data_IF_127048962655
#
_entry.id   IF_127048962655
#
_cell.length_a   1.000
_cell.length_b   1.000
_cell.length_c   1.000
_cell.angle_alpha   90.00
_cell.angle_beta   90.00
_cell.angle_gamma   90.00
#
_symmetry.space_group_name_H-M   'P 1'
#
loop_
_entity.id
_entity.type
_entity.pdbx_description
1 polymer ?
#
# COMPACT_ATOMS: atom_id res chain seq x y z
N UNK A 1 -4.92 11.45 -8.75
CA UNK A 1 -5.88 11.69 -7.66
C UNK A 1 -5.12 11.58 -6.30
N UNK A 2 -4.19 10.47 -5.90
CA UNK A 2 -3.21 11.11 -4.58
C UNK A 2 -2.56 11.90 -4.13
N UNK A 3 -2.45 12.92 -4.96
CA UNK A 3 -1.92 13.85 -4.96
C UNK A 3 -2.93 14.93 -4.70
N UNK A 4 -4.11 15.16 -4.62
CA UNK A 4 -4.99 15.65 -4.28
C UNK A 4 -5.89 15.19 -2.97
N UNK A 5 -5.38 13.81 -3.04
CA UNK A 5 -6.23 13.55 -1.12
C UNK A 5 -4.48 13.76 -0.35
N UNK A 6 -3.62 13.90 -0.26
CA UNK A 6 -2.45 13.97 0.28
C UNK A 6 -1.57 15.06 0.50
N UNK A 7 -1.82 15.73 -0.86
CA UNK A 7 -0.63 16.61 -1.10
C UNK A 7 0.55 16.03 -1.54
N UNK A 8 0.79 14.54 -1.80
CA UNK A 8 2.61 13.70 -1.68
C UNK A 8 2.26 13.19 -3.04
N UNK A 9 3.88 13.76 -3.78
CA UNK A 9 3.59 13.65 -5.20
C UNK A 9 4.32 11.78 -4.96
N UNK A 10 3.91 10.63 -5.76
CA UNK A 10 4.24 9.41 -5.76
C UNK A 10 5.25 9.20 -6.38
N UNK A 11 5.38 9.63 -7.80
CA UNK A 11 5.79 9.70 -9.12
C UNK A 11 7.80 10.21 -8.32
N UNK A 12 8.99 9.53 -8.29
CA UNK A 12 9.87 9.86 -8.12
C UNK A 12 10.73 9.41 -8.84
N UNK A 13 10.60 8.78 -9.57
CA UNK A 13 11.64 8.85 -10.70
C UNK A 13 11.48 9.74 -11.90
N UNK A 14 12.48 9.90 -12.37
CA UNK A 14 12.42 11.05 -13.48
C UNK A 14 11.94 10.29 -14.62
N UNK A 15 11.83 9.11 -15.07
CA UNK A 15 11.49 8.38 -16.21
C UNK A 15 9.94 8.23 -15.99
N UNK A 16 9.20 8.15 -14.40
CA UNK A 16 8.38 8.24 -14.47
C UNK A 16 7.06 9.61 -14.37
N UNK A 17 7.89 10.73 -14.30
CA UNK A 17 7.48 11.88 -14.20
C UNK A 17 7.25 12.35 -16.30
N UNK A 18 8.18 11.80 -16.59
CA UNK A 18 8.63 12.15 -17.91
C UNK A 18 7.21 11.26 -19.06
N UNK A 19 6.85 10.03 -18.57
CA UNK A 19 5.72 9.24 -18.97
C UNK A 19 4.56 8.97 -18.69
N UNK A 20 4.10 10.04 -17.20
CA UNK A 20 2.80 9.91 -16.97
C UNK A 20 2.67 8.77 -15.83
N UNK A 21 3.55 7.36 -15.61
CA UNK A 21 3.69 6.00 -15.51
C UNK A 21 4.10 5.96 -14.54
N UNK A 22 3.72 5.56 -13.16
CA UNK A 22 4.34 5.14 -11.93
C UNK A 22 4.59 3.42 -12.30
N UNK A 23 6.08 3.50 -11.68
CA UNK A 23 6.99 2.36 -12.24
C UNK A 23 7.36 1.26 -11.39
N UNK A 24 7.75 2.17 -10.40
CA UNK A 24 7.48 1.34 -8.70
C UNK A 24 6.72 1.98 -7.81
N UNK A 25 6.48 1.40 -6.81
CA UNK A 25 5.46 1.68 -5.70
C UNK A 25 5.39 2.62 -5.38
N UNK A 26 4.69 3.74 -5.44
CA UNK A 26 4.43 5.33 -4.45
C UNK A 26 3.83 5.09 -3.36
N UNK A 27 4.57 5.65 -2.20
CA UNK A 27 3.87 5.98 -0.69
C UNK A 27 3.65 7.72 -0.95
N UNK A 28 2.51 7.61 -0.32
CA UNK A 28 1.84 8.76 0.11
C UNK A 28 1.10 8.33 1.68
N UNK A 29 0.25 9.65 2.88
CA UNK A 29 -0.11 9.40 3.01
C UNK A 29 -1.27 10.47 3.71
N UNK A 30 -2.04 10.29 4.74
CA UNK A 30 -2.65 11.50 4.74
C UNK A 30 -3.05 11.54 6.23
N UNK A 31 -3.33 12.49 7.10
CA UNK A 31 -4.23 12.35 8.35
C UNK A 31 -5.72 12.84 7.72
N UNK A 32 -6.77 12.01 8.28
CA UNK A 32 -8.53 11.95 8.28
C UNK A 32 -8.66 13.07 9.48
N UNK A 33 -9.54 13.71 9.09
CA UNK A 33 -10.13 14.79 9.89
C UNK A 33 -10.29 13.85 11.23
N UNK A 34 -10.70 12.45 11.53
CA UNK A 34 -10.49 12.41 12.93
C UNK A 34 -9.35 12.03 13.63
N UNK A 35 -8.67 12.51 12.84
CA UNK A 35 -7.43 12.26 13.76
C UNK A 35 -6.28 11.10 13.00
N UNK A 36 -7.19 9.69 12.61
CA UNK A 36 -6.14 8.66 12.22
C UNK A 36 -5.61 9.23 10.72
N UNK A 37 -4.09 8.31 10.48
CA UNK A 37 -3.29 8.30 9.84
C UNK A 37 -3.12 7.02 8.85
N UNK A 38 -3.67 7.55 7.96
CA UNK A 38 -4.05 6.22 6.52
C UNK A 38 -2.60 6.59 5.87
N UNK A 39 -1.45 4.71 5.34
CA UNK A 39 -0.75 4.97 4.55
C UNK A 39 -1.31 4.50 3.08
N UNK A 40 -1.03 5.32 2.01
CA UNK A 40 -1.48 4.76 0.55
C UNK A 40 -0.26 4.42 0.24
N UNK A 41 -0.51 3.33 -1.03
CA UNK A 41 0.18 2.32 -1.48
C UNK A 41 -0.53 2.89 -3.07
N UNK A 42 0.74 3.55 -4.17
CA UNK A 42 0.17 3.72 -5.18
C UNK A 42 1.02 2.22 -5.48
N UNK A 43 -0.28 1.91 -6.83
CA UNK A 43 0.67 0.46 -7.58
C UNK A 43 0.29 0.83 -8.92
N UNK A 44 1.95 0.58 -9.84
CA UNK A 44 1.92 0.85 -11.06
C UNK A 44 0.42 -0.30 -11.97
N UNK A 45 0.35 0.37 -12.96
CA UNK A 45 -1.06 -0.42 -13.63
C UNK A 45 -0.77 -0.75 -14.53
N UNK A 46 0.54 -1.02 -14.89
CA UNK A 46 0.76 -2.00 -16.42
C UNK A 46 1.30 -3.39 -15.68
N UNK A 47 0.99 -3.91 -16.86
CA UNK A 47 1.09 -5.48 -16.96
C UNK A 47 2.29 -6.00 -16.44
N UNK A 48 3.23 -5.54 -17.47
CA UNK A 48 4.49 -5.73 -16.64
C UNK A 48 5.15 -5.44 -15.16
N UNK A 49 4.24 -5.05 -14.50
CA UNK A 49 4.35 -4.18 -13.15
C UNK A 49 3.79 -5.16 -12.05
N UNK A 50 2.95 -6.15 -12.33
CA UNK A 50 2.03 -7.48 -11.27
C UNK A 50 2.86 -7.32 -10.26
N UNK A 51 4.01 -7.89 -10.63
CA UNK A 51 5.01 -7.97 -9.49
C UNK A 51 4.84 -7.23 -8.30
N UNK A 52 5.10 -5.81 -8.84
CA UNK A 52 5.74 -5.14 -8.28
C UNK A 52 3.90 -4.71 -7.14
N UNK A 53 2.90 -5.11 -8.16
CA UNK A 53 1.45 -4.64 -7.44
C UNK A 53 1.29 -5.34 -5.79
N UNK A 54 1.97 -6.75 -6.60
CA UNK A 54 1.42 -7.96 -5.72
C UNK A 54 2.44 -7.63 -4.27
N UNK A 55 3.78 -7.76 -4.52
CA UNK A 55 4.57 -6.82 -3.19
C UNK A 55 4.15 -5.80 -2.32
N UNK A 56 3.41 -5.01 -2.96
CA UNK A 56 2.91 -3.16 -2.14
C UNK A 56 1.33 -4.02 -1.62
N UNK A 57 0.91 -5.24 -1.90
CA UNK A 57 -0.60 -5.26 -1.60
C UNK A 57 -0.56 -6.23 -0.72
N UNK A 58 0.95 -7.34 -0.01
CA UNK A 58 0.79 -7.70 1.04
C UNK A 58 0.35 -6.38 1.97
N UNK A 59 -0.54 -6.84 3.18
CA UNK A 59 -0.75 -6.62 4.39
C UNK A 59 -1.74 -5.01 4.16
N UNK A 60 -2.42 -5.15 2.68
CA UNK A 60 -2.99 -3.90 2.44
C UNK A 60 -4.46 -3.98 3.48
N UNK A 61 -5.35 -2.97 4.06
CA UNK A 61 -6.59 -3.41 4.68
C UNK A 61 -7.66 -2.91 3.77
N UNK A 62 -7.63 -1.96 3.00
CA UNK A 62 -8.62 -1.66 2.05
C UNK A 62 -8.18 -1.15 0.26
N UNK A 63 -8.65 -1.30 -0.57
CA UNK A 63 -8.32 -0.56 -1.81
C UNK A 63 -9.44 0.42 -2.42
N UNK A 64 -8.70 1.36 -3.21
CA UNK A 64 -9.51 2.39 -3.81
C UNK A 64 -8.92 1.88 -5.93
N UNK A 65 -9.97 1.23 -6.22
CA UNK A 65 -10.56 1.05 -7.64
C UNK A 65 -10.77 2.36 -8.43
N UNK A 66 -9.40 2.48 -8.93
CA UNK A 66 -10.02 3.72 -9.80
C UNK A 66 -10.13 3.71 -11.88
N UNK A 67 -11.57 4.24 -11.98
CA UNK A 67 -12.11 3.42 -13.03
C UNK A 67 -11.85 5.11 -13.36
N UNK A 68 -11.87 5.38 -15.00
CA UNK A 68 -11.96 6.00 -15.39
C UNK A 68 -13.34 6.54 -16.44
N UNK A 69 -13.65 7.65 -16.31
CA UNK A 69 -15.21 8.09 -16.90
C UNK A 69 -15.25 8.00 -17.98
N UNK A 70 -14.06 8.24 -18.90
CA UNK A 70 -13.96 8.10 -20.32
C UNK A 70 -13.99 6.81 -20.84
N UNK A 71 -12.94 6.49 -20.54
CA UNK A 71 -12.18 4.71 -20.67
C UNK A 71 -13.16 3.79 -20.08
N UNK A 72 -14.06 3.72 -18.98
CA UNK A 72 -14.90 2.77 -18.11
C UNK A 72 -13.69 1.62 -17.82
N UNK A 73 -14.47 0.75 -17.69
CA UNK A 73 -13.81 -0.51 -16.79
C UNK A 73 -12.92 -1.37 -18.01
N UNK A 74 -11.46 -1.16 -17.87
CA UNK A 74 -10.57 -1.66 -18.66
C UNK A 74 -9.88 -2.95 -18.72
N UNK A 75 -9.44 -3.97 -19.49
CA UNK A 75 -8.70 -5.16 -18.65
C UNK A 75 -7.77 -4.87 -17.62
N UNK A 76 -7.21 -3.80 -17.82
CA UNK A 76 -6.01 -3.45 -16.68
C UNK A 76 -6.49 -3.25 -14.85
N UNK A 77 -8.39 -2.79 -15.15
CA UNK A 77 -9.31 -2.71 -14.10
C UNK A 77 -9.62 -4.48 -13.55
N UNK A 78 -9.89 -4.93 -14.41
CA UNK A 78 -10.15 -6.40 -14.41
C UNK A 78 -8.98 -7.29 -13.95
N UNK A 79 -8.23 -7.09 -14.37
CA UNK A 79 -6.87 -7.28 -13.39
C UNK A 79 -6.50 -7.01 -12.24
N UNK A 80 -6.40 -6.27 -12.14
CA UNK A 80 -6.50 -5.67 -10.22
C UNK A 80 -7.12 -5.91 -9.84
N UNK A 81 -8.50 -6.01 -10.00
CA UNK A 81 -9.94 -6.69 -9.31
C UNK A 81 -9.59 -7.76 -8.98
N UNK A 82 -9.28 -8.76 -10.27
CA UNK A 82 -8.95 -10.01 -10.04
C UNK A 82 -7.74 -10.34 -8.63
N UNK A 83 -6.61 -9.46 -9.13
CA UNK A 83 -5.42 -9.78 -8.02
C UNK A 83 -6.16 -9.25 -6.51
N UNK A 84 -7.00 -8.22 -6.37
CA UNK A 84 -7.82 -7.83 -5.18
C UNK A 84 -8.18 -8.78 -4.46
N UNK A 85 -9.03 -9.85 -5.59
CA UNK A 85 -10.35 -10.41 -4.67
C UNK A 85 -9.12 -12.01 -4.44
N UNK A 86 -8.45 -12.95 -4.96
CA UNK A 86 -7.11 -13.52 -4.50
C UNK A 86 -6.32 -13.39 -3.25
N UNK A 87 -6.27 -11.75 -2.96
CA UNK A 87 -5.41 -11.20 -1.84
C UNK A 87 -6.38 -11.54 -0.69
N UNK A 88 -8.03 -11.43 -1.23
CA UNK A 88 -8.67 -11.34 0.16
C UNK A 88 -8.89 -10.31 0.62
N UNK A 89 -9.15 -8.78 -0.02
CA UNK A 89 -8.89 -7.62 0.40
C UNK A 89 -10.51 -7.33 0.71
N UNK A 90 -11.08 -7.04 1.50
CA UNK A 90 -12.50 -7.15 2.26
C UNK A 90 -13.37 -5.86 1.90
N UNK A 91 -12.41 -4.89 1.91
CA UNK A 91 -12.84 -3.48 1.90
C UNK A 91 -12.34 -2.44 0.77
N UNK A 92 -13.36 -1.80 -0.10
CA UNK A 92 -12.90 -1.06 -1.13
C UNK A 92 -13.40 0.46 -1.12
N UNK A 93 -13.28 0.85 -2.12
CA UNK A 93 -13.89 1.99 -2.06
C UNK A 93 -13.45 2.38 -4.20
N UNK A 94 -14.73 2.68 -4.85
CA UNK A 94 -14.69 2.20 -6.10
C UNK A 94 -14.43 3.89 -6.38
N UNK A 95 -13.78 4.59 -7.37
CA UNK A 95 -13.29 6.05 -7.68
C UNK A 95 -13.69 5.95 -9.26
N UNK A 96 -14.57 6.88 -9.48
CA UNK A 96 -14.57 7.38 -10.99
C UNK A 96 -14.47 7.91 -11.57
N UNK A 97 -13.31 8.36 -12.22
CA UNK A 97 -12.30 9.89 -12.12
C UNK A 97 -12.40 10.09 -13.62
N UNK A 98 -11.91 11.52 -13.66
CA UNK A 98 -12.32 12.01 -14.57
C UNK A 98 -13.40 12.72 -15.30
N UNK A 99 -14.32 13.17 -14.35
CA UNK A 99 -15.93 13.14 -14.61
C UNK A 99 -16.18 14.33 -15.46
N UNK A 100 -15.63 15.39 -15.45
CA UNK A 100 -15.22 16.55 -15.85
C UNK A 100 -15.41 16.33 -17.49
N UNK A 101 -14.68 15.21 -18.09
CA UNK A 101 -14.29 14.87 -19.23
C UNK A 101 -15.99 14.40 -20.40
N UNK A 102 -16.82 13.60 -19.40
CA UNK A 102 -18.26 13.16 -19.76
C UNK A 102 -19.29 13.48 -20.01
N UNK A 103 -20.30 13.41 -20.52
CA UNK A 103 -21.62 13.95 -19.53
C UNK A 103 -22.41 12.62 -18.87
N UNK A 104 -23.56 12.78 -18.61
CA UNK A 104 -24.45 12.12 -17.64
C UNK A 104 -24.40 10.83 -18.27
N UNK A 105 -24.68 10.54 -19.02
CA UNK A 105 -24.74 9.15 -20.16
C UNK A 105 -23.95 8.69 -19.94
N UNK A 106 -22.76 8.89 -20.09
CA UNK A 106 -21.70 7.95 -20.24
C UNK A 106 -21.48 7.59 -18.60
N UNK A 107 -21.62 8.61 -17.79
CA UNK A 107 -21.46 8.15 -16.38
C UNK A 107 -21.84 7.22 -16.28
N UNK A 108 -23.41 7.21 -16.52
CA UNK A 108 -24.43 6.23 -15.81
C UNK A 108 -23.99 4.57 -16.70
N UNK A 109 -23.33 4.87 -17.99
CA UNK A 109 -23.26 3.73 -18.52
C UNK A 109 -21.69 2.81 -17.68
N UNK A 110 -21.11 3.80 -17.22
CA UNK A 110 -19.66 3.51 -16.35
C UNK A 110 -20.01 2.66 -14.81
N UNK A 111 -21.03 3.51 -14.44
CA UNK A 111 -21.54 3.04 -13.44
C UNK A 111 -22.36 1.79 -13.45
N UNK A 112 -23.26 1.44 -13.91
CA UNK A 112 -23.61 0.03 -14.52
C UNK A 112 -22.71 -0.74 -14.47
N UNK A 113 -21.43 -0.30 -15.83
CA UNK A 113 -20.90 -1.53 -16.01
C UNK A 113 -20.14 -2.19 -14.74
N UNK A 114 -19.72 -0.67 -14.10
CA UNK A 114 -19.21 -1.18 -12.15
C UNK A 114 -19.56 -1.92 -11.79
N UNK A 115 -20.81 -1.62 -11.80
CA UNK A 115 -21.95 -2.45 -11.17
C UNK A 115 -21.94 -4.35 -11.45
N UNK A 116 -22.10 -4.14 -12.63
CA UNK A 116 -22.33 -5.75 -13.43
C UNK A 116 -21.19 -6.43 -13.31
N UNK A 117 -19.82 -5.91 -13.36
CA UNK A 117 -18.52 -6.44 -13.03
C UNK A 117 -18.07 -6.81 -11.46
N UNK A 118 -18.74 -6.25 -10.34
CA UNK A 118 -18.66 -6.47 -8.73
C UNK A 118 -19.85 -7.39 -8.26
N UNK A 119 -20.83 -7.24 -9.52
CA UNK A 119 -21.74 -8.06 -9.05
C UNK A 119 -21.04 -9.82 -8.42
N UNK A 120 -21.48 -10.11 -7.21
CA UNK A 120 -21.22 -11.45 -6.62
C UNK A 120 -19.96 -11.12 -6.11
N UNK A 121 -18.94 -10.27 -5.90
CA UNK A 121 -17.62 -10.23 -5.41
C UNK A 121 -18.24 -9.51 -4.47
N UNK A 122 -16.78 -9.31 -3.34
CA UNK A 122 -16.94 -8.43 -1.91
C UNK A 122 -16.94 -7.02 -2.27
N UNK A 123 -16.93 -6.72 -2.98
CA UNK A 123 -16.91 -5.25 -3.73
C UNK A 123 -18.26 -4.89 -4.04
N UNK A 124 -19.55 -5.43 -3.92
CA UNK A 124 -20.32 -5.27 -4.69
C UNK A 124 -21.46 -4.26 -3.90
N UNK A 125 -21.14 -3.80 -2.83
CA UNK A 125 -21.51 -2.74 -1.95
C UNK A 125 -20.34 -1.86 -1.67
N UNK A 126 -19.02 -1.79 -2.34
CA UNK A 126 -18.24 -0.92 -1.64
C UNK A 126 -18.64 0.70 -2.40
N UNK A 127 -18.53 1.73 -1.62
CA UNK A 127 -18.60 2.98 -2.34
C UNK A 127 -18.65 3.17 -3.72
N UNK A 128 -19.35 4.23 -4.28
CA UNK A 128 -18.60 4.51 -5.82
C UNK A 128 -18.92 6.26 -4.86
N UNK A 129 -17.68 6.78 -5.64
CA UNK A 129 -17.31 8.27 -5.72
C UNK A 129 -17.06 8.51 -7.03
N UNK A 130 -17.52 9.72 -7.41
CA UNK A 130 -17.51 10.38 -8.69
C UNK A 130 -16.44 11.81 -8.35
N UNK A 131 -14.99 11.23 -8.74
CA UNK A 131 -14.36 12.58 -8.64
C UNK A 131 -13.66 13.04 -9.98
N UNK A 132 -13.56 14.54 -9.62
CA UNK A 132 -12.82 15.43 -11.30
C UNK A 132 -11.78 16.11 -9.73
N UNK A 133 -10.49 15.56 -10.07
CA UNK A 133 -9.37 16.59 -9.62
C UNK A 133 -9.05 17.56 -10.22
N UNK A 134 -9.20 18.26 -11.43
CA UNK A 134 -9.02 19.35 -11.72
C UNK A 134 -10.40 20.20 -11.67
N UNK A 135 -11.50 19.54 -11.23
CA UNK A 135 -12.80 20.46 -10.56
C UNK A 135 -12.67 20.81 -8.65
N UNK A 136 -11.97 19.78 -8.41
CA UNK A 136 -11.90 19.34 -6.87
C UNK A 136 -13.34 18.64 -6.46
N UNK A 137 -13.61 17.79 -7.09
CA UNK A 137 -15.26 17.06 -6.84
C UNK A 137 -14.85 15.59 -6.62
N UNK A 138 -15.38 15.74 -5.39
CA UNK A 138 -15.19 14.35 -4.79
C UNK A 138 -14.33 13.59 -3.96
N UNK A 139 -13.12 14.58 -4.07
CA UNK A 139 -12.02 14.58 -3.10
C UNK A 139 -12.55 14.06 -1.17
N UNK A 140 -13.27 15.01 -0.91
CA UNK A 140 -13.47 15.08 0.44
C UNK A 140 -14.40 14.08 0.58
N UNK A 141 -15.35 13.35 -0.17
CA UNK A 141 -15.92 11.70 -0.45
C UNK A 141 -15.18 10.96 -0.18
N UNK A 142 -13.99 10.75 -0.90
CA UNK A 142 -13.07 10.02 -1.07
C UNK A 142 -12.59 9.70 0.73
N UNK A 143 -12.28 10.59 1.15
CA UNK A 143 -11.85 11.13 2.66
C UNK A 143 -12.95 10.21 3.69
N UNK A 144 -13.99 10.86 3.66
CA UNK A 144 -15.22 10.97 4.65
C UNK A 144 -15.33 9.13 4.28
N UNK A 145 -15.45 8.45 2.94
CA UNK A 145 -15.61 7.05 3.10
C UNK A 145 -14.16 6.23 3.47
N UNK A 146 -13.14 6.30 3.68
CA UNK A 146 -12.07 5.98 3.91
C UNK A 146 -12.04 5.95 5.43
N UNK A 147 -13.21 7.20 6.02
CA UNK A 147 -12.91 7.23 7.34
C UNK A 147 -14.07 6.42 7.92
N UNK A 148 -14.80 6.08 7.45
CA UNK A 148 -15.75 5.15 7.56
C UNK A 148 -15.94 3.56 7.26
N UNK A 149 -14.50 3.47 7.18
CA UNK A 149 -13.73 2.00 6.37
C UNK A 149 -13.25 1.71 7.59
N UNK A 150 -12.92 2.49 8.35
CA UNK A 150 -11.63 2.06 9.38
C UNK A 150 -12.13 1.46 10.97
N UNK A 151 -13.57 1.90 11.30
CA UNK A 151 -14.70 0.89 12.27
C UNK A 151 -14.49 -0.63 12.02
N UNK A 152 -14.67 -1.08 10.61
CA UNK A 152 -15.42 -1.65 10.22
C UNK A 152 -14.06 -3.11 10.12
N UNK A 153 -12.61 -2.25 9.96
CA UNK A 153 -11.81 -2.99 10.08
C UNK A 153 -10.90 -3.76 10.79
N UNK A 154 -10.82 -4.98 11.21
CA UNK A 154 -9.96 -5.62 12.17
C UNK A 154 -8.48 -5.11 12.36
N UNK A 155 -8.05 -4.98 13.47
CA UNK A 155 -6.62 -4.74 13.80
C UNK A 155 -5.60 -5.89 12.90
N UNK A 156 -5.04 -5.59 12.51
CA UNK A 156 -3.83 -6.51 12.05
C UNK A 156 -3.25 -7.55 13.43
N UNK A 157 -3.65 -9.03 12.78
CA UNK A 157 -3.02 -9.81 14.28
C UNK A 157 -1.46 -9.76 14.17
N UNK A 158 -1.74 -9.55 15.82
CA UNK A 158 -0.50 -9.71 16.87
C UNK A 158 -0.70 -10.86 17.16
N UNK A 159 0.93 -11.94 16.42
CA UNK A 159 1.32 -13.52 16.89
C UNK A 159 2.65 -13.25 17.60
N UNK A 160 3.05 -12.26 18.40
CA UNK A 160 4.75 -12.08 18.81
C UNK A 160 5.55 -12.32 17.37
N UNK A 161 5.31 -12.22 16.78
CA UNK A 161 6.23 -12.64 15.31
C UNK A 161 6.36 -11.25 14.58
N UNK A 162 7.13 -10.22 14.93
CA UNK A 162 7.22 -9.06 13.71
C UNK A 162 8.13 -9.45 13.08
N UNK A 163 7.42 -9.42 11.83
CA UNK A 163 8.14 -9.52 10.23
C UNK A 163 7.88 -7.92 9.60
N UNK A 164 9.07 -7.49 8.89
CA UNK A 164 8.86 -6.26 8.24
C UNK A 164 9.91 -6.49 6.45
N UNK A 165 8.46 -7.19 5.53
CA UNK A 165 9.25 -7.40 4.22
C UNK A 165 9.81 -6.21 3.91
N UNK A 166 11.17 -6.04 3.32
CA UNK A 166 11.75 -5.31 2.74
C UNK A 166 11.21 -4.56 1.46
N UNK A 167 10.88 -3.44 1.31
CA UNK A 167 10.59 -2.92 0.04
C UNK A 167 11.33 -1.78 -0.79
N UNK A 168 12.10 -1.07 0.26
CA UNK A 168 13.26 0.03 -0.16
C UNK A 168 14.20 -0.51 1.13
N UNK A 169 15.31 0.32 0.15
CA UNK A 169 16.99 0.37 0.88
C UNK A 169 17.53 1.46 0.21
N UNK A 170 18.21 2.37 1.28
CA UNK A 170 18.56 3.12 1.17
C UNK A 170 19.87 3.84 1.96
N UNK A 171 20.69 4.91 1.92
CA UNK A 171 21.61 5.08 2.74
C UNK A 171 20.96 6.47 3.05
N UNK A 172 21.00 7.35 4.46
CA UNK A 172 20.80 8.55 4.56
C UNK A 172 22.35 8.79 5.34
N UNK A 173 22.14 9.96 4.78
CA UNK A 173 23.97 10.17 4.96
C UNK A 173 23.64 11.20 6.34
N UNK A 174 24.88 10.69 7.34
CA UNK A 174 25.17 10.76 8.61
C UNK A 174 24.32 9.97 9.66
N UNK A 175 22.85 8.98 8.86
CA UNK A 175 22.52 8.42 9.86
C UNK A 175 22.84 6.71 9.85
N UNK A 176 23.01 6.08 8.22
CA UNK A 176 23.57 4.96 8.05
C UNK A 176 22.19 4.21 7.16
N UNK A 177 22.56 3.24 7.22
CA UNK A 177 21.11 2.32 6.01
C UNK A 177 20.15 2.12 6.54
N UNK A 178 18.59 2.52 5.93
CA UNK A 178 17.36 2.84 6.32
C UNK A 178 16.98 2.07 5.50
N UNK A 179 16.11 0.73 5.86
CA UNK A 179 14.91 0.14 5.42
C UNK A 179 13.85 0.28 5.50
N UNK A 180 12.82 0.36 4.13
CA UNK A 180 11.17 0.57 4.79
C UNK A 180 10.23 -0.55 4.48
N UNK A 181 9.60 -0.50 5.16
CA UNK A 181 8.33 -1.91 4.96
C UNK A 181 7.00 -1.99 5.75
N UNK A 182 6.45 -3.15 4.98
CA UNK A 182 5.30 -3.05 5.60
C UNK A 182 5.53 -4.11 7.16
N UNK A 183 5.22 -3.70 8.35
CA UNK A 183 4.94 -4.55 9.50
C UNK A 183 4.02 -5.52 9.45
N UNK A 184 3.80 -6.80 9.98
CA UNK A 184 3.07 -7.72 9.83
C UNK A 184 3.54 -9.04 10.97
N UNK A 185 2.23 -9.49 11.77
CA UNK A 185 2.65 -10.13 13.18
C UNK A 185 3.59 -10.05 14.43
N UNK A 186 3.50 -8.91 14.48
CA UNK A 186 3.86 -8.31 16.26
C UNK A 186 4.48 -6.73 16.07
N UNK A 187 4.81 -6.10 16.87
CA UNK A 187 5.37 -4.99 17.10
C UNK A 187 7.07 -4.96 17.09
N UNK A 188 7.27 -4.28 16.86
CA UNK A 188 8.98 -3.64 16.42
C UNK A 188 9.03 -2.44 17.71
N UNK A 189 9.87 -2.12 18.11
CA UNK A 189 10.73 -1.18 19.02
C UNK A 189 12.40 -0.83 18.94
N UNK A 190 12.27 0.53 19.28
CA UNK A 190 13.42 1.11 19.09
C UNK A 190 14.36 0.49 20.02
N UNK A 191 16.07 0.41 19.79
CA UNK A 191 16.41 -0.59 20.29
C UNK A 191 16.24 -2.20 19.95
N UNK A 192 15.50 -2.29 19.77
CA UNK A 192 15.47 -3.75 19.32
C UNK A 192 16.52 -4.68 18.57
N UNK A 193 16.65 -5.65 18.81
CA UNK A 193 17.64 -6.79 18.34
C UNK A 193 16.93 -7.34 16.87
N UNK A 194 17.48 -7.13 15.98
CA UNK A 194 16.42 -7.81 14.91
C UNK A 194 17.39 -8.72 13.95
N UNK A 195 16.74 -9.98 13.20
CA UNK A 195 17.74 -10.84 12.23
C UNK A 195 17.07 -10.56 10.62
N UNK A 196 17.73 -10.36 9.98
CA UNK A 196 17.42 -10.04 8.28
C UNK A 196 17.75 -12.02 7.94
N UNK A 197 16.52 -12.07 7.52
CA UNK A 197 16.47 -13.07 6.26
C UNK A 197 16.59 -12.89 5.03
N UNK A 198 17.43 -13.71 3.82
CA UNK A 198 17.54 -14.96 4.32
C UNK A 198 18.99 -14.69 4.91
N UNK A 199 19.59 -13.72 5.01
CA UNK A 199 21.37 -13.72 5.36
C UNK A 199 21.26 -14.16 6.95
N UNK A 200 20.69 -14.38 7.86
CA UNK A 200 20.65 -14.26 9.01
C UNK A 200 21.69 -13.40 9.72
N UNK A 201 22.10 -12.26 9.23
CA UNK A 201 22.51 -11.41 9.81
C UNK A 201 22.12 -10.82 10.70
N UNK A 202 22.34 -10.72 12.14
CA UNK A 202 22.04 -10.18 13.30
C UNK A 202 22.28 -8.36 13.50
N UNK A 203 21.60 -7.35 13.62
CA UNK A 203 21.21 -6.14 13.97
C UNK A 203 20.58 -5.54 15.08
N UNK A 204 20.31 -4.04 15.09
CA UNK A 204 19.70 -3.62 15.88
C UNK A 204 18.47 -2.64 15.57
N UNK A 205 17.55 -1.53 15.49
CA UNK A 205 16.85 -0.69 15.09
C UNK A 205 17.25 0.15 15.80
N UNK A 206 18.02 0.97 15.28
CA UNK A 206 18.55 2.43 15.99
C UNK A 206 17.53 2.80 16.06
N UNK A 207 16.72 3.66 15.20
CA UNK A 207 15.59 5.18 15.09
C UNK A 207 14.39 4.03 14.08
N UNK A 208 13.40 4.07 14.54
CA UNK A 208 12.11 4.02 13.80
C UNK A 208 11.27 4.96 13.54
N UNK A 209 11.07 5.07 12.48
CA UNK A 209 9.65 6.01 11.94
C UNK A 209 8.84 5.57 10.84
N UNK A 210 7.26 6.30 11.35
CA UNK A 210 6.28 5.91 10.41
C UNK A 210 5.66 7.47 10.21
N UNK A 211 5.62 7.58 9.10
CA UNK A 211 4.73 8.81 7.94
C UNK A 211 5.66 9.95 8.19
N UNK A 212 7.09 9.69 8.52
CA UNK A 212 8.22 10.79 8.37
C UNK A 212 8.66 10.98 9.30
N UNK A 213 7.63 10.77 11.16
CA UNK A 213 7.78 10.63 12.04
C UNK A 213 8.48 9.77 13.02
N UNK A 214 9.74 10.29 13.87
CA UNK A 214 10.12 9.31 15.00
C UNK A 214 9.22 8.92 15.77
N UNK A 215 9.06 7.60 16.22
CA UNK A 215 8.35 6.53 16.89
C UNK A 215 9.31 5.70 17.59
N UNK A 216 8.59 5.43 18.87
CA UNK A 216 9.32 4.21 19.58
C UNK A 216 9.25 2.68 19.46
N UNK A 217 7.83 2.64 18.43
CA UNK A 217 7.17 1.56 18.50
C UNK A 217 6.43 1.30 16.85
N UNK A 218 6.57 0.93 16.39
CA UNK A 218 5.70 0.62 15.27
C UNK A 218 4.85 -0.65 15.40
N UNK A 219 3.41 -1.02 14.98
CA UNK A 219 2.46 -2.15 15.22
C UNK A 219 2.46 -2.60 13.55
N UNK A 220 1.54 -3.61 13.99
CA UNK A 220 1.11 -5.07 12.84
C UNK A 220 0.24 -3.55 11.90
N UNK A 221 0.56 -3.71 10.39
CA UNK A 221 -0.29 -2.82 9.56
C UNK A 221 0.73 -1.68 9.33
N UNK A 222 1.62 -1.32 10.10
CA UNK A 222 2.58 -0.06 9.92
C UNK A 222 3.20 -0.26 8.97
N UNK A 223 3.22 1.05 8.16
CA UNK A 223 4.62 0.94 6.96
C UNK A 223 5.46 1.88 8.23
N UNK A 224 6.78 1.14 8.15
CA UNK A 224 7.89 1.76 8.61
C UNK A 224 9.00 1.46 8.24
N UNK A 225 10.05 3.39 8.27
CA UNK A 225 11.54 2.89 8.44
C UNK A 225 12.06 2.71 9.06
N UNK A 226 13.54 1.37 9.23
CA UNK A 226 13.81 1.63 10.23
C UNK A 226 15.69 1.47 9.99
N UNK A 227 16.22 2.09 10.48
CA UNK A 227 17.56 2.40 10.82
C UNK A 227 18.24 1.58 11.08
N UNK A 228 19.22 0.85 10.31
CA UNK A 228 19.53 -0.49 10.81
C UNK A 228 21.45 -0.02 11.50
N UNK A 229 21.45 -0.73 12.51
CA UNK A 229 23.17 -0.23 13.01
C UNK A 229 24.06 -1.91 12.24
N UNK A 230 24.98 -1.18 11.43
CA UNK A 230 26.33 -1.98 11.08
C UNK A 230 25.93 -2.73 9.92
N UNK A 231 24.91 -2.00 9.36
CA UNK A 231 24.58 -2.64 7.84
C UNK A 231 24.62 -1.49 6.51
N UNK A 232 25.25 -2.75 6.09
CA UNK A 232 25.33 -1.95 4.41
C UNK A 232 24.11 -2.24 3.44
N UNK A 233 24.06 -1.02 2.66
CA UNK A 233 22.77 -0.83 1.32
C UNK A 233 23.27 -2.58 0.74
N UNK A 234 24.35 -2.66 0.19
CA UNK A 234 24.52 -3.42 -0.58
C UNK A 234 24.34 -4.83 -0.12
N UNK A 235 24.21 -5.27 1.27
CA UNK A 235 23.76 -6.32 2.02
C UNK A 235 22.73 -6.53 2.37
N UNK A 236 21.64 -5.90 1.93
CA UNK A 236 20.19 -5.25 2.08
C UNK A 236 19.36 -5.62 0.77
N UNK A 237 18.59 -6.44 0.62
CA UNK A 237 17.57 -6.22 -0.60
C UNK A 237 16.22 -6.69 -0.63
N UNK A 238 15.37 -5.79 -1.36
CA UNK A 238 13.66 -5.93 -1.57
C UNK A 238 13.53 -7.83 -1.64
N UNK A 239 12.36 -7.72 -0.90
CA UNK A 239 11.93 -9.28 -0.31
C UNK A 239 12.78 -9.77 0.95
N UNK A 240 14.27 -8.99 1.31
CA UNK A 240 14.43 -9.07 2.72
C UNK A 240 13.66 -9.58 3.78
N UNK A 241 13.34 -9.83 5.03
CA UNK A 241 12.69 -9.62 5.90
C UNK A 241 13.50 -9.52 7.48
N UNK A 242 13.06 -8.38 7.83
CA UNK A 242 13.61 -8.10 9.18
C UNK A 242 12.16 -8.63 10.46
N UNK A 243 13.10 -9.65 10.80
CA UNK A 243 12.40 -10.50 12.04
C UNK A 243 13.08 -9.91 13.10
N UNK A 244 11.93 -10.10 14.31
CA UNK A 244 12.15 -9.83 15.59
C UNK A 244 13.68 -11.02 16.29
N UNK A 245 13.58 -11.54 17.41
CA UNK A 245 14.91 -12.31 18.21
C UNK A 245 14.52 -13.53 17.87
N UNK A 246 13.05 -14.11 17.77
CA UNK A 246 12.95 -15.43 18.02
C UNK A 246 13.67 -16.22 16.65
N UNK A 247 14.25 -17.21 17.30
CA UNK A 247 14.88 -17.80 15.88
C UNK A 247 13.96 -18.93 15.20
N UNK A 248 13.85 -18.38 13.82
CA UNK A 248 13.22 -18.86 12.73
C UNK A 248 13.78 -19.77 11.69
N UNK A 249 13.29 -20.95 11.01
CA UNK A 249 14.39 -21.84 10.26
C UNK A 249 13.46 -21.34 8.64
N UNK A 250 14.53 -20.91 7.74
CA UNK A 250 13.54 -21.05 6.55
C UNK A 250 13.42 -22.43 6.10
N UNK A 251 12.51 -22.85 4.89
CA UNK A 251 12.04 -24.08 4.43
C UNK A 251 12.07 -23.51 2.83
N UNK A 252 12.39 -24.99 2.29
CA UNK A 252 12.07 -24.79 0.69
C UNK A 252 10.78 -25.38 0.35
N UNK A 253 10.23 -25.91 1.48
CA UNK A 253 9.27 -26.95 0.94
C UNK A 253 8.13 -26.42 2.17
N UNK A 254 6.94 -26.31 0.98
CA UNK A 254 5.47 -25.83 1.21
C UNK A 254 4.47 -26.61 0.89
N UNK A 255 3.59 -26.47 1.41
CA UNK A 255 2.30 -27.10 1.16
C UNK A 255 1.10 -26.08 1.14
N UNK A 256 0.42 -26.25 -0.13
CA UNK A 256 0.04 -25.17 -0.62
C UNK A 256 -2.21 -25.81 -0.63
N UNK A 257 -3.06 -25.02 -0.53
CA UNK A 257 -4.57 -25.61 -0.68
C UNK A 257 -4.90 -24.34 -1.85
N UNK A 258 -4.56 -24.71 -3.24
CA UNK A 258 -5.56 -23.94 -4.23
C UNK A 258 -6.67 -23.97 -4.26
#
# INVERSE_FOLDING_TARGET
LIYALTSIDTDRLPEEKERGMTIDLGFAWMKLPSGEKVGIVDVPGHENLIKNMIAGATGIDAVILVVDANEGWMPQTEEHFQIVDLLDIKYGIIAITKIDLVDQTRLNFVEEQIKKRLKNTVLLNAPVVKVSTVNNIGIDRIKSAIQDLIPRMKPKRDIGKPRLFIDRVFNIKGSGTVVTGTLIGGTLHRGMAVTIFPSYKKTRIRNLQTYKETTEKAFPGSRAALNLVGMEKKELHRGDIVFGTRQIKASKNIDVRI
#
